data_IF_957881575330
#
_entry.id   IF_957881575330
#
_cell.length_a   1.000
_cell.length_b   1.000
_cell.length_c   1.000
_cell.angle_alpha   90.00
_cell.angle_beta   90.00
_cell.angle_gamma   90.00
#
_symmetry.space_group_name_H-M   'P 1'
#
loop_
_entity.id
_entity.type
_entity.pdbx_description
1 polymer ?
#
# COMPACT_ATOMS: atom_id res chain seq x y z
N UNK A 1 9.36 -9.40 23.75
CA UNK A 1 9.15 -8.76 22.97
C UNK A 1 8.11 -9.22 21.86
N UNK A 2 7.22 -8.26 21.72
CA UNK A 2 6.02 -8.69 21.00
C UNK A 2 6.00 -7.89 19.44
N UNK A 3 6.31 -8.33 18.13
CA UNK A 3 6.09 -8.06 16.84
C UNK A 3 4.53 -8.22 16.58
N UNK A 4 4.05 -6.99 16.39
CA UNK A 4 3.02 -6.61 15.44
C UNK A 4 3.15 -6.03 14.48
N UNK A 5 2.84 -6.81 13.65
CA UNK A 5 2.37 -6.06 11.82
C UNK A 5 1.71 -4.71 11.45
N UNK A 6 2.32 -3.77 11.35
CA UNK A 6 1.51 -2.33 11.13
C UNK A 6 0.87 -2.06 9.82
N UNK A 7 1.61 -2.72 8.74
CA UNK A 7 1.88 -2.26 7.37
C UNK A 7 2.01 -3.64 6.19
N UNK A 8 1.97 -4.49 5.19
CA UNK A 8 2.06 -5.12 4.52
C UNK A 8 2.04 -4.67 3.14
N UNK A 9 2.88 -4.32 2.17
CA UNK A 9 2.70 -4.46 0.57
C UNK A 9 3.66 -5.27 0.03
N UNK A 10 3.21 -6.24 -0.42
CA UNK A 10 3.91 -6.85 -1.97
C UNK A 10 2.87 -6.76 -3.29
N UNK A 11 3.99 -6.30 -4.38
CA UNK A 11 3.64 -6.14 -5.50
C UNK A 11 5.02 -6.55 -6.58
N UNK A 12 4.25 -6.85 -7.84
CA UNK A 12 5.09 -6.79 -8.94
C UNK A 12 5.88 -5.72 -9.49
N UNK A 13 7.18 -5.90 -9.41
CA UNK A 13 7.66 -4.45 -9.93
C UNK A 13 7.87 -4.32 -11.48
N UNK A 14 7.85 -3.40 -11.96
CA UNK A 14 7.94 -3.73 -13.44
C UNK A 14 7.74 -1.80 -13.86
N UNK A 15 9.35 -1.94 -14.07
CA UNK A 15 9.43 -0.64 -14.56
C UNK A 15 8.50 -0.64 -15.96
N UNK A 16 8.10 0.85 -16.78
CA UNK A 16 7.93 0.97 -17.71
C UNK A 16 8.74 0.73 -18.96
N UNK A 17 10.04 0.66 -18.46
CA UNK A 17 10.87 -0.49 -19.49
C UNK A 17 10.58 -1.74 -19.00
N UNK A 18 10.84 -2.73 -20.23
CA UNK A 18 10.66 -4.40 -20.61
C UNK A 18 11.68 -5.02 -19.85
N UNK A 19 12.27 -4.20 -19.02
CA UNK A 19 13.49 -5.16 -18.03
C UNK A 19 13.63 -5.44 -17.16
N UNK A 20 13.02 -6.84 -16.83
CA UNK A 20 12.94 -7.18 -15.65
C UNK A 20 14.43 -6.60 -14.40
N UNK A 21 15.10 -6.68 -14.93
CA UNK A 21 16.40 -6.49 -13.81
C UNK A 21 16.70 -4.92 -13.25
N UNK A 22 16.40 -4.30 -14.64
CA UNK A 22 16.28 -3.11 -14.34
C UNK A 22 15.25 -2.36 -13.65
N UNK A 23 14.45 -3.27 -13.37
CA UNK A 23 13.02 -3.00 -11.98
C UNK A 23 13.24 -2.92 -10.78
N UNK A 24 14.15 -4.66 -10.63
CA UNK A 24 14.33 -4.85 -9.53
C UNK A 24 16.05 -3.84 -8.92
N UNK A 25 16.70 -3.14 -9.84
CA UNK A 25 17.71 -2.32 -9.49
C UNK A 25 17.36 -1.01 -9.34
N UNK A 26 16.62 -0.56 -9.57
CA UNK A 26 15.63 0.36 -9.64
C UNK A 26 15.01 0.82 -7.97
N UNK A 27 14.17 -0.52 -8.04
CA UNK A 27 13.42 -0.43 -6.54
C UNK A 27 14.88 -0.46 -5.28
N UNK A 28 15.69 -1.48 -5.61
CA UNK A 28 16.86 -1.25 -4.61
C UNK A 28 16.98 -0.27 -4.15
N UNK A 29 17.56 0.75 -5.52
CA UNK A 29 18.27 2.39 -5.63
C UNK A 29 17.25 3.12 -4.32
N UNK A 30 16.12 2.86 -4.73
CA UNK A 30 14.85 3.68 -4.15
C UNK A 30 14.92 3.46 -2.57
N UNK A 31 15.32 2.11 -2.51
CA UNK A 31 15.01 1.22 -0.89
C UNK A 31 16.47 2.25 -0.33
N UNK A 32 17.39 1.80 -0.59
CA UNK A 32 19.03 2.75 -0.60
C UNK A 32 19.07 4.38 -0.27
N UNK A 33 18.41 4.94 -1.61
CA UNK A 33 17.94 6.20 -1.46
C UNK A 33 17.13 6.83 0.10
N UNK A 34 16.12 5.77 0.07
CA UNK A 34 15.23 6.34 1.36
C UNK A 34 15.94 5.93 2.62
N UNK A 35 16.76 5.21 2.65
CA UNK A 35 17.44 4.59 4.28
C UNK A 35 18.77 5.43 4.49
N UNK A 36 19.34 6.23 3.58
CA UNK A 36 20.01 7.62 3.48
C UNK A 36 20.00 8.51 4.10
N UNK A 37 17.97 8.68 3.33
CA UNK A 37 17.26 10.03 4.06
C UNK A 37 17.52 9.73 5.59
N UNK A 38 16.92 8.07 5.92
CA UNK A 38 16.56 8.10 7.59
C UNK A 38 17.44 7.93 8.46
N UNK A 39 18.72 7.18 7.81
CA UNK A 39 19.77 6.82 8.54
C UNK A 39 20.24 8.02 9.31
N UNK A 40 20.96 9.15 8.20
CA UNK A 40 21.61 10.41 8.32
C UNK A 40 23.06 10.12 8.49
N UNK A 41 23.71 8.48 8.36
CA UNK A 41 25.00 8.11 8.48
C UNK A 41 25.03 7.90 7.02
N UNK A 42 26.54 8.04 6.78
CA UNK A 42 27.36 7.48 5.64
C UNK A 42 27.19 5.54 5.17
N UNK A 43 26.02 5.62 3.81
CA UNK A 43 25.61 4.07 3.74
C UNK A 43 27.46 3.88 2.58
N UNK A 44 27.55 2.86 3.06
CA UNK A 44 28.69 2.01 2.50
C UNK A 44 28.07 2.16 0.64
N UNK A 45 29.64 2.20 -0.26
CA UNK A 45 29.62 2.55 -1.38
C UNK A 45 28.86 0.94 -2.21
N UNK A 46 29.47 0.14 -1.49
CA UNK A 46 28.92 -1.55 -1.52
C UNK A 46 27.50 -1.58 -1.81
N UNK A 47 26.53 -0.87 -1.11
CA UNK A 47 25.57 -0.43 -1.29
C UNK A 47 24.88 -0.33 -2.68
N UNK A 48 24.99 0.24 -3.32
CA UNK A 48 24.65 0.63 -4.83
C UNK A 48 24.66 -0.52 -5.75
N UNK A 49 25.98 -1.38 -5.23
CA UNK A 49 26.50 -2.41 -5.95
C UNK A 49 25.19 -3.52 -5.55
N UNK A 50 24.21 -3.21 -4.60
CA UNK A 50 23.47 -4.31 -3.97
C UNK A 50 24.11 -5.25 -2.88
N UNK A 51 25.43 -5.36 -2.70
CA UNK A 51 26.00 -6.21 -1.86
C UNK A 51 25.24 -5.97 -0.09
N UNK A 52 25.45 -6.88 0.23
CA UNK A 52 24.89 -6.90 1.89
C UNK A 52 25.92 -5.98 2.80
N UNK A 53 25.28 -5.94 3.90
CA UNK A 53 26.32 -5.05 4.90
C UNK A 53 25.07 -4.85 5.87
N UNK A 54 25.79 -4.39 6.83
CA UNK A 54 25.05 -3.97 8.04
C UNK A 54 25.89 -2.62 8.85
N UNK A 55 24.66 -1.95 9.54
CA UNK A 55 25.46 -0.95 10.08
C UNK A 55 24.53 -0.51 11.74
N UNK A 56 25.23 -0.20 12.37
CA UNK A 56 24.24 0.24 14.06
C UNK A 56 24.85 1.46 14.29
N UNK A 57 23.80 2.33 14.46
CA UNK A 57 24.83 3.90 14.90
C UNK A 57 23.78 4.06 17.06
N UNK A 58 24.75 5.12 17.17
CA UNK A 58 24.56 4.99 18.64
C UNK A 58 23.13 5.84 19.27
N UNK A 59 22.71 6.10 18.31
CA UNK A 59 20.90 5.91 18.56
C UNK A 59 20.24 5.04 18.41
N UNK A 60 20.95 3.52 18.54
CA UNK A 60 20.10 2.39 17.94
C UNK A 60 19.20 2.10 16.85
N UNK A 61 19.43 2.85 16.34
CA UNK A 61 19.22 2.36 14.84
C UNK A 61 20.13 1.31 13.97
N UNK A 62 19.08 0.15 13.81
CA UNK A 62 20.13 -1.35 12.99
C UNK A 62 19.98 -1.60 11.71
N UNK A 63 20.93 -1.53 10.70
CA UNK A 63 20.15 -2.15 9.09
C UNK A 63 20.73 -3.22 9.17
N UNK A 64 20.53 -4.28 8.50
CA UNK A 64 21.04 -5.09 7.89
C UNK A 64 20.44 -5.49 6.15
N UNK A 65 21.46 -5.66 5.55
CA UNK A 65 21.74 -6.10 4.24
C UNK A 65 21.56 -7.45 3.82
N UNK A 66 21.46 -8.25 3.18
CA UNK A 66 21.68 -9.74 2.96
C UNK A 66 21.61 -9.43 1.35
N UNK A 67 22.64 -10.36 0.64
CA UNK A 67 22.22 -10.12 -0.96
C UNK A 67 21.81 -11.70 -1.25
N UNK A 68 22.04 -12.73 -0.52
CA UNK A 68 22.59 -13.93 -1.31
C UNK A 68 22.14 -14.81 -2.09
N UNK A 69 20.58 -14.67 -1.76
CA UNK A 69 19.62 -15.07 -2.81
C UNK A 69 18.52 -14.03 -3.60
N UNK A 70 18.40 -13.31 -2.30
CA UNK A 70 17.50 -11.91 -2.60
C UNK A 70 17.72 -10.82 -2.32
N UNK A 71 17.35 -10.02 -2.20
CA UNK A 71 18.16 -8.42 -1.92
C UNK A 71 17.15 -8.25 -0.50
N UNK A 72 17.64 -8.62 0.41
CA UNK A 72 16.66 -8.28 1.73
C UNK A 72 17.24 -7.26 2.31
N UNK A 73 16.73 -6.19 2.85
CA UNK A 73 16.96 -5.12 4.15
C UNK A 73 15.87 -5.48 5.19
N UNK A 74 16.45 -5.18 6.42
CA UNK A 74 15.89 -4.72 8.15
C UNK A 74 16.40 -3.43 8.61
N UNK A 75 15.53 -2.71 8.83
CA UNK A 75 15.84 -1.40 9.29
C UNK A 75 14.92 -1.30 10.51
N UNK A 76 16.05 -0.93 11.73
CA UNK A 76 15.09 -0.60 13.07
C UNK A 76 15.24 0.98 13.46
N UNK A 77 14.48 1.13 13.69
CA UNK A 77 14.24 2.61 13.89
C UNK A 77 13.37 2.49 15.43
N UNK A 78 14.50 3.27 16.64
CA UNK A 78 13.69 3.54 18.13
C UNK A 78 12.57 4.38 17.92
N UNK A 79 11.41 4.05 18.74
CA UNK A 79 10.27 5.34 18.76
C UNK A 79 11.14 6.66 19.25
N UNK A 80 10.43 7.84 18.60
CA UNK A 80 11.08 9.14 18.89
C UNK A 80 10.32 9.45 20.48
N UNK A 81 9.31 8.57 20.56
CA UNK A 81 8.08 9.21 21.40
C UNK A 81 7.97 8.06 22.57
N UNK A 82 7.57 6.95 22.20
CA UNK A 82 7.63 5.89 22.99
C UNK A 82 8.76 4.90 23.53
N UNK A 83 9.57 5.54 24.34
CA UNK A 83 10.53 4.68 25.30
C UNK A 83 10.17 3.01 25.11
N UNK A 84 11.52 2.20 24.66
CA UNK A 84 11.21 0.59 24.44
C UNK A 84 10.57 0.17 22.99
N UNK A 85 9.73 1.02 22.62
CA UNK A 85 9.49 0.71 21.20
C UNK A 85 10.40 1.06 20.09
N UNK A 86 10.16 -0.21 18.76
CA UNK A 86 11.24 -0.04 17.51
C UNK A 86 10.67 0.03 16.43
N UNK A 87 10.23 0.55 15.26
CA UNK A 87 9.82 0.40 14.59
C UNK A 87 10.61 0.32 13.59
N UNK A 88 10.37 -1.63 12.90
CA UNK A 88 10.96 -2.22 12.13
C UNK A 88 10.65 -1.87 10.87
N UNK A 89 11.09 -1.82 9.65
CA UNK A 89 10.66 -1.69 8.12
C UNK A 89 11.89 -2.87 7.72
N UNK A 90 10.65 -3.99 6.86
CA UNK A 90 11.80 -4.78 6.26
C UNK A 90 11.44 -5.05 4.63
N UNK A 91 12.44 -5.13 4.03
CA UNK A 91 12.00 -5.07 2.17
C UNK A 91 12.13 -6.15 1.69
N UNK A 92 11.63 -7.12 0.92
CA UNK A 92 12.27 -8.43 -0.18
C UNK A 92 12.30 -8.05 -0.95
N UNK A 93 13.40 -8.21 -1.87
CA UNK A 93 13.40 -7.82 -3.45
C UNK A 93 13.73 -9.00 -4.14
N UNK A 94 13.15 -9.51 -4.91
CA UNK A 94 13.88 -10.62 -6.18
C UNK A 94 13.85 -10.22 -7.07
N UNK A 95 15.37 -10.28 -7.42
CA UNK A 95 16.80 -9.74 -8.09
C UNK A 95 16.50 -11.08 -9.66
N UNK A 96 16.31 -11.59 -9.64
CA UNK A 96 16.51 -12.24 -11.27
C UNK A 96 15.58 -12.99 -11.66
N UNK A 97 14.33 -12.60 -11.12
CA UNK A 97 13.09 -13.08 -12.34
C UNK A 97 12.31 -12.02 -13.31
N UNK A 98 12.01 -13.23 -14.10
CA UNK A 98 11.51 -12.32 -15.26
C UNK A 98 10.06 -11.63 -14.77
N UNK A 99 9.43 -12.05 -13.52
CA UNK A 99 8.62 -11.16 -12.99
C UNK A 99 8.93 -10.70 -12.00
N UNK A 100 9.60 -9.65 -12.08
CA UNK A 100 10.86 -9.48 -10.31
C UNK A 100 9.63 -8.76 -9.07
N UNK A 101 9.59 -9.34 -8.20
CA UNK A 101 8.53 -9.02 -6.94
C UNK A 101 9.16 -8.28 -5.93
N UNK A 102 8.70 -7.79 -4.97
CA UNK A 102 8.87 -7.05 -3.68
C UNK A 102 7.60 -6.87 -2.73
N UNK A 103 8.51 -7.10 -1.89
CA UNK A 103 7.67 -7.32 0.08
C UNK A 103 8.59 -6.22 0.57
N UNK A 104 6.99 -5.15 1.46
CA UNK A 104 7.53 -4.88 2.12
C UNK A 104 6.82 -4.75 3.40
N UNK A 105 7.21 -4.87 4.72
CA UNK A 105 6.83 -4.86 5.35
C UNK A 105 7.17 -3.61 6.82
N UNK A 106 5.94 -3.28 7.58
CA UNK A 106 6.32 -2.46 8.85
C UNK A 106 5.99 -2.98 9.77
N UNK A 107 6.24 -3.19 10.95
CA UNK A 107 6.25 -4.12 12.30
C UNK A 107 6.61 -2.73 13.21
N UNK A 108 5.92 -3.29 14.38
CA UNK A 108 6.01 -2.41 15.83
C UNK A 108 6.37 -3.38 17.25
N UNK A 109 8.20 -3.72 16.99
CA UNK A 109 8.39 -3.89 18.13
C UNK A 109 8.10 -3.30 19.44
N UNK A 110 7.53 -4.05 20.03
CA UNK A 110 7.22 -3.31 21.78
C UNK A 110 7.58 -4.07 22.90
N UNK A 111 7.49 -3.52 23.95
CA UNK A 111 8.12 -4.58 25.13
C UNK A 111 6.65 -5.16 25.40
N UNK A 112 5.21 -3.98 26.13
CA UNK A 112 4.33 -3.95 26.64
C UNK A 112 3.35 -5.24 25.40
N UNK A 113 2.87 -5.67 26.01
CA UNK A 113 1.31 -5.91 25.69
C UNK A 113 0.37 -5.18 25.69
N UNK A 114 0.30 -3.72 25.19
CA UNK A 114 -0.69 -2.49 24.89
C UNK A 114 -0.77 -2.75 23.72
N UNK A 115 -2.56 -2.53 23.51
CA UNK A 115 -3.16 -2.34 22.09
C UNK A 115 -2.44 -1.18 21.44
N UNK A 116 -2.32 -1.33 20.06
CA UNK A 116 -1.86 -0.62 19.45
C UNK A 116 -2.38 0.94 19.14
N UNK A 117 -1.93 2.00 20.15
CA UNK A 117 -2.36 3.14 20.10
C UNK A 117 -1.99 4.00 18.30
N UNK A 118 -1.43 3.36 17.56
CA UNK A 118 -0.60 3.91 16.56
C UNK A 118 -1.33 3.49 15.19
N UNK A 119 -1.19 4.90 14.54
CA UNK A 119 -2.07 4.74 13.12
C UNK A 119 -0.46 4.73 12.40
N UNK A 120 -0.20 3.52 11.74
CA UNK A 120 1.06 3.71 10.70
C UNK A 120 0.67 4.73 9.79
N UNK A 121 1.85 5.45 9.43
CA UNK A 121 1.50 6.10 8.11
C UNK A 121 2.55 5.18 7.31
N UNK A 122 1.84 5.71 5.62
CA UNK A 122 2.40 4.91 4.51
C UNK A 122 3.76 5.38 4.23
N UNK A 123 4.62 4.81 4.64
CA UNK A 123 5.82 4.85 4.16
C UNK A 123 6.54 5.69 3.10
N UNK A 124 7.01 6.71 2.84
CA UNK A 124 7.19 7.62 1.76
C UNK A 124 7.95 6.54 0.62
N UNK A 125 8.58 5.47 1.05
CA UNK A 125 9.25 4.56 0.19
C UNK A 125 8.18 4.12 -0.76
N UNK A 126 7.21 3.67 -0.25
CA UNK A 126 5.67 3.06 -1.26
C UNK A 126 5.30 3.77 -2.38
N UNK A 127 5.38 5.12 -2.00
CA UNK A 127 5.49 5.97 -2.99
C UNK A 127 6.24 6.46 -4.17
N UNK A 128 7.66 6.40 -3.66
CA UNK A 128 8.63 6.46 -4.55
C UNK A 128 9.11 4.82 -5.16
N UNK A 129 8.76 3.55 -4.96
CA UNK A 129 8.65 2.64 -5.83
C UNK A 129 7.16 2.47 -6.66
N UNK A 130 5.77 3.15 -5.99
CA UNK A 130 4.78 3.41 -7.16
C UNK A 130 5.32 4.26 -7.92
N UNK A 131 5.81 5.29 -8.15
CA UNK A 131 6.39 6.21 -8.76
C UNK A 131 7.57 5.56 -9.86
N UNK A 132 7.83 4.94 -9.22
CA UNK A 132 9.93 4.23 -10.17
C UNK A 132 10.38 2.87 -8.89
N UNK A 133 10.33 2.20 -9.49
CA UNK A 133 10.07 1.62 -11.19
C UNK A 133 8.76 1.57 -11.31
N UNK A 134 7.84 1.36 -10.47
CA UNK A 134 6.45 0.87 -11.33
C UNK A 134 6.37 -0.04 -10.27
N UNK A 135 5.03 -0.26 -10.10
CA UNK A 135 4.36 -1.48 -9.22
C UNK A 135 3.12 -2.33 -10.00
N UNK A 136 3.12 -3.07 -9.80
CA UNK A 136 1.17 -3.84 -10.14
C UNK A 136 0.71 -4.98 -8.90
N UNK A 137 -0.17 -4.49 -8.51
CA UNK A 137 -1.14 -5.78 -8.28
C UNK A 137 -2.01 -5.98 -9.21
N UNK A 138 -1.93 -7.45 -9.44
CA UNK A 138 -2.24 -8.82 -10.53
C UNK A 138 -2.81 -7.84 -11.29
N UNK A 139 -1.55 -7.38 -12.17
CA UNK A 139 -1.38 -6.54 -13.75
C UNK A 139 -2.11 -5.55 -13.64
N UNK A 140 -2.84 -4.84 -12.82
CA UNK A 140 -3.08 -3.04 -12.52
C UNK A 140 -2.14 -2.75 -12.18
N UNK A 141 -1.61 -1.56 -12.82
CA UNK A 141 -0.94 -0.59 -11.54
C UNK A 141 -1.23 0.19 -10.75
N UNK A 142 -0.22 0.09 -9.81
CA UNK A 142 -0.60 0.67 -8.63
C UNK A 142 -0.26 2.37 -8.95
N UNK A 143 -1.26 3.19 -8.44
CA UNK A 143 -1.05 4.65 -8.76
C UNK A 143 -1.64 5.23 -7.18
N UNK A 144 -0.21 6.99 -7.14
CA UNK A 144 -0.49 7.48 -6.05
C UNK A 144 -1.62 8.62 -6.60
N UNK A 145 -2.76 8.51 -7.03
CA UNK A 145 -4.09 8.76 -7.49
C UNK A 145 -4.93 8.31 -7.87
N UNK A 146 -5.78 8.95 -8.17
CA UNK A 146 -6.88 7.90 -8.23
C UNK A 146 -7.37 7.67 -9.31
N UNK A 147 -7.75 6.74 -9.84
CA UNK A 147 -8.42 6.30 -11.56
C UNK A 147 -9.49 6.97 -11.98
N UNK A 148 -9.50 7.86 -12.41
CA UNK A 148 -10.96 8.31 -12.83
C UNK A 148 -11.33 7.53 -14.27
N UNK A 149 -12.93 7.26 -14.10
CA UNK A 149 -13.57 6.20 -14.67
C UNK A 149 -14.64 7.46 -15.43
N UNK A 150 -14.18 8.18 -16.41
CA UNK A 150 -14.61 9.38 -17.24
C UNK A 150 -15.66 8.94 -18.55
N UNK A 151 -14.95 7.41 -19.04
CA UNK A 151 -15.68 7.30 -20.44
C UNK A 151 -16.58 5.63 -19.84
N UNK A 152 -16.86 4.70 -20.87
CA UNK A 152 -17.63 3.92 -20.64
C UNK A 152 -16.23 2.09 -20.62
N UNK A 153 -15.44 2.81 -21.16
CA UNK A 153 -14.10 1.82 -21.30
C UNK A 153 -13.94 2.43 -19.91
N UNK A 154 -13.19 3.04 -19.11
CA UNK A 154 -13.17 2.95 -17.73
C UNK A 154 -14.10 2.51 -16.67
N UNK A 155 -15.03 2.68 -17.07
CA UNK A 155 -16.20 1.72 -16.39
C UNK A 155 -16.32 0.52 -16.64
N UNK A 156 -16.01 -0.15 -17.58
CA UNK A 156 -15.53 -1.33 -18.06
C UNK A 156 -14.30 -2.21 -16.78
N UNK A 157 -13.15 -1.09 -17.01
CA UNK A 157 -11.97 -1.17 -16.26
C UNK A 157 -12.05 -1.38 -14.79
N UNK A 158 -12.97 -0.34 -14.74
CA UNK A 158 -13.14 -0.45 -13.22
C UNK A 158 -14.05 -2.01 -12.79
N UNK A 159 -14.86 -2.15 -13.48
CA UNK A 159 -15.96 -3.21 -12.99
C UNK A 159 -14.38 -4.63 -12.91
N UNK A 160 -13.93 -4.74 -13.74
CA UNK A 160 -12.92 -6.07 -13.94
C UNK A 160 -11.70 -5.73 -12.97
N UNK A 161 -11.20 -4.31 -12.13
CA UNK A 161 -10.79 -4.32 -11.59
C UNK A 161 -11.34 -4.45 -10.10
N UNK A 162 -12.46 -4.34 -9.80
CA UNK A 162 -13.70 -4.63 -8.34
C UNK A 162 -13.57 -6.23 -8.30
N UNK A 163 -14.04 -6.76 -9.67
CA UNK A 163 -13.98 -8.62 -9.92
C UNK A 163 -12.92 -9.36 -9.34
N UNK A 164 -11.98 -8.69 -10.20
CA UNK A 164 -10.67 -9.33 -10.19
C UNK A 164 -10.55 -10.13 -8.94
N UNK A 165 -10.45 -11.89 -9.05
CA UNK A 165 -10.88 -12.66 -8.18
C UNK A 165 -9.36 -12.76 -7.10
N UNK A 166 -7.54 -12.02 -7.80
CA UNK A 166 -6.36 -12.48 -7.82
C UNK A 166 -6.13 -11.05 -6.71
N UNK A 167 -6.88 -10.03 -6.86
CA UNK A 167 -6.97 -8.67 -6.33
C UNK A 167 -6.46 -8.89 -4.67
N UNK A 168 -5.19 -8.35 -4.37
CA UNK A 168 -4.70 -8.64 -2.66
C UNK A 168 -5.14 -7.25 -2.10
N UNK A 169 -5.83 -6.18 -2.73
CA UNK A 169 -6.19 -4.83 -1.99
C UNK A 169 -7.11 -4.50 -2.25
N UNK A 170 -8.12 -3.74 -1.34
CA UNK A 170 -9.18 -3.26 -1.40
C UNK A 170 -9.09 -1.75 -3.14
N UNK A 171 -10.52 -2.17 -3.11
CA UNK A 171 -11.03 -0.80 -4.45
C UNK A 171 -11.73 0.03 -3.63
N UNK A 172 -11.10 1.55 -3.17
CA UNK A 172 -12.86 2.54 -2.67
C UNK A 172 -12.37 3.16 -3.83
N UNK A 173 -13.90 2.77 -4.12
CA UNK A 173 -14.90 3.88 -4.99
C UNK A 173 -15.22 4.48 -4.46
N UNK A 174 -15.54 6.01 -5.43
CA UNK A 174 -16.11 7.60 -4.58
C UNK A 174 -16.98 7.99 -6.19
N UNK A 175 -17.70 7.79 -5.96
CA UNK A 175 -19.10 8.17 -7.08
C UNK A 175 -19.62 10.13 -6.57
N UNK A 176 -19.09 11.32 -7.82
CA UNK A 176 -19.76 12.38 -7.58
C UNK A 176 -21.69 12.37 -7.88
N UNK A 177 -22.00 13.57 -6.92
CA UNK A 177 -22.78 13.77 -6.57
C UNK A 177 -23.36 15.37 -7.78
N UNK A 178 -24.72 15.51 -7.48
CA UNK A 178 -24.79 16.80 -8.42
C UNK A 178 -24.47 18.03 -7.79
N UNK A 179 -23.91 18.95 -8.20
CA UNK A 179 -23.45 20.13 -7.34
C UNK A 179 -22.56 20.17 -6.05
N UNK A 180 -21.66 18.92 -6.47
CA UNK A 180 -21.28 18.67 -5.23
C UNK A 180 -19.74 18.54 -5.63
N UNK A 181 -18.51 18.98 -5.58
CA UNK A 181 -17.05 18.76 -5.78
C UNK A 181 -16.42 18.02 -4.33
N UNK A 182 -17.10 17.75 -3.83
CA UNK A 182 -16.36 17.59 -2.40
C UNK A 182 -15.95 15.69 -2.85
N UNK A 183 -17.02 14.72 -3.77
CA UNK A 183 -16.22 13.71 -4.25
C UNK A 183 -14.79 13.44 -4.73
N UNK A 184 -15.07 14.53 -6.02
CA UNK A 184 -13.30 14.59 -6.58
C UNK A 184 -11.79 15.17 -5.61
N UNK A 185 -12.54 15.77 -4.98
CA UNK A 185 -11.77 16.56 -3.38
C UNK A 185 -11.47 14.95 -2.89
N UNK A 186 -12.10 14.21 -2.00
CA UNK A 186 -12.12 13.28 -1.33
C UNK A 186 -11.41 12.32 -2.14
N UNK A 187 -11.13 11.82 -3.82
CA UNK A 187 -10.83 11.14 -4.37
C UNK A 187 -9.21 11.43 -4.16
N UNK A 188 -9.20 12.37 -4.46
CA UNK A 188 -7.91 13.49 -4.76
C UNK A 188 -6.84 13.26 -3.45
N UNK A 189 -7.86 13.25 -2.21
CA UNK A 189 -6.92 13.04 -0.76
C UNK A 189 -6.51 11.87 -0.72
N UNK A 190 -7.73 10.86 -0.93
CA UNK A 190 -7.49 9.42 -0.89
C UNK A 190 -6.25 8.78 -1.62
N UNK A 191 -5.86 8.75 -2.92
CA UNK A 191 -5.33 8.72 -3.87
C UNK A 191 -3.41 8.52 -3.38
N UNK A 192 -3.78 10.40 -2.93
CA UNK A 192 -2.30 10.67 -2.42
C UNK A 192 -1.97 9.92 -0.82
N UNK A 193 -3.19 9.06 -0.35
CA UNK A 193 -2.77 9.15 1.07
C UNK A 193 -3.53 7.07 1.14
N UNK A 194 -4.00 6.89 -0.01
CA UNK A 194 -3.48 5.30 -0.50
C UNK A 194 -2.59 4.70 -0.65
N UNK A 195 -2.14 5.14 -1.58
CA UNK A 195 -1.47 4.60 -2.30
C UNK A 195 -0.48 3.08 -2.09
N UNK A 196 -1.00 2.26 -2.82
CA UNK A 196 0.06 0.74 -2.44
C UNK A 196 -0.54 -0.22 -1.31
N UNK A 197 -1.49 0.40 -0.78
CA UNK A 197 -2.63 -0.14 0.33
C UNK A 197 -3.98 -0.14 0.04
N UNK A 198 -4.82 0.45 -0.75
CA UNK A 198 -5.95 0.22 -1.65
C UNK A 198 -5.69 1.04 -3.60
N UNK A 199 -6.46 0.27 -3.92
CA UNK A 199 -6.63 0.94 -5.41
C UNK A 199 -8.15 2.09 -5.22
N UNK A 200 -7.74 3.44 -5.58
CA UNK A 200 -9.26 4.55 -4.98
C UNK A 200 -9.51 5.02 -6.67
N UNK A 201 -10.76 5.06 -6.88
CA UNK A 201 -11.48 5.09 -8.02
C UNK A 201 -12.62 6.34 -7.97
N UNK A 202 -12.43 6.73 -8.71
CA UNK A 202 -12.91 8.40 -8.89
C UNK A 202 -14.64 8.09 -10.49
N UNK A 203 -15.76 8.19 -9.94
CA UNK A 203 -16.68 8.48 -11.04
C UNK A 203 -17.02 9.40 -11.13
N UNK A 204 -16.98 10.62 -11.75
CA UNK A 204 -17.26 11.85 -12.04
C UNK A 204 -18.92 11.75 -12.33
N UNK A 205 -19.53 12.77 -12.04
CA UNK A 205 -20.67 12.76 -12.59
C UNK A 205 -21.15 13.02 -13.77
N UNK A 206 -20.40 13.45 -15.08
CA UNK A 206 -20.71 13.58 -15.98
C UNK A 206 -20.67 11.77 -16.59
N UNK A 207 -20.31 11.14 -15.76
CA UNK A 207 -19.25 9.83 -16.48
C UNK A 207 -20.62 8.10 -15.89
N UNK A 208 -21.54 8.59 -15.16
CA UNK A 208 -23.08 8.59 -14.37
C UNK A 208 -23.48 7.74 -15.23
N UNK A 209 -24.43 8.44 -16.52
CA UNK A 209 -25.03 7.87 -17.67
C UNK A 209 -24.02 6.53 -18.04
N UNK A 210 -22.96 6.69 -18.28
CA UNK A 210 -22.19 4.90 -18.30
C UNK A 210 -22.39 3.83 -17.72
N UNK A 211 -23.11 4.00 -16.19
CA UNK A 211 -23.19 3.21 -15.24
C UNK A 211 -24.04 2.09 -15.58
N UNK A 212 -23.83 1.25 -15.79
CA UNK A 212 -25.04 -0.09 -16.33
C UNK A 212 -24.68 -1.38 -15.38
N UNK A 213 -26.01 -2.17 -15.14
CA UNK A 213 -26.01 -3.43 -14.21
C UNK A 213 -25.29 -3.08 -12.98
N UNK A 214 -23.81 -3.38 -13.07
CA UNK A 214 -23.17 -3.87 -11.68
C UNK A 214 -23.03 -2.76 -10.79
N UNK A 215 -22.48 -1.60 -11.53
CA UNK A 215 -21.97 -0.43 -11.05
C UNK A 215 -23.35 0.43 -10.18
N UNK A 216 -24.26 0.43 -11.15
CA UNK A 216 -25.32 1.27 -11.10
C UNK A 216 -26.50 0.46 -10.00
N UNK A 217 -26.11 -0.62 -9.21
CA UNK A 217 -26.76 -1.16 -7.97
C UNK A 217 -25.63 -1.40 -7.08
N UNK A 218 -24.33 -1.13 -7.41
CA UNK A 218 -23.15 -1.43 -6.28
C UNK A 218 -23.06 -0.15 -5.41
N UNK A 219 -23.02 1.24 -6.77
CA UNK A 219 -22.28 2.12 -6.46
C UNK A 219 -23.18 3.85 -6.90
N UNK A 220 -24.35 3.67 -5.79
CA UNK A 220 -25.08 4.83 -6.59
C UNK A 220 -24.20 6.44 -6.32
N UNK A 221 -25.09 7.09 -7.46
CA UNK A 221 -24.60 8.50 -7.12
C UNK A 221 -24.53 8.73 -5.88
N UNK A 222 -22.91 9.59 -5.53
CA UNK A 222 -22.90 10.60 -4.59
C UNK A 222 -22.33 9.63 -3.09
N UNK A 223 -22.44 8.19 -3.70
CA UNK A 223 -21.90 7.61 -2.47
C UNK A 223 -20.47 6.80 -3.04
N UNK A 224 -20.00 6.37 -1.63
CA UNK A 224 -18.64 5.51 -1.29
C UNK A 224 -18.69 4.20 -1.08
N UNK A 225 -18.47 3.55 -1.61
CA UNK A 225 -17.74 2.20 -1.33
C UNK A 225 -16.19 1.67 -1.46
N UNK A 226 -16.29 0.30 -0.27
CA UNK A 226 -14.84 -0.09 -0.58
C UNK A 226 -14.97 -1.70 -0.90
N UNK A 227 -14.52 -2.02 -2.02
CA UNK A 227 -14.77 -3.57 -2.24
C UNK A 227 -13.63 -4.48 -2.12
N UNK A 228 -13.75 -5.30 -1.10
CA UNK A 228 -13.02 -6.02 -0.29
C UNK A 228 -12.15 -6.75 -1.57
N UNK A 229 -11.28 -7.36 -1.24
CA UNK A 229 -10.27 -8.87 -2.03
C UNK A 229 -11.50 -10.10 -1.68
N UNK A 230 -11.55 -10.42 -2.47
CA UNK A 230 -12.41 -11.88 -3.07
C UNK A 230 -13.78 -11.30 -2.55
N UNK A 231 -14.13 -10.05 -3.24
CA UNK A 231 -15.98 -9.69 -3.27
C UNK A 231 -16.09 -10.49 -4.51
N UNK A 232 -17.31 -11.07 -4.03
CA UNK A 232 -18.12 -11.60 -5.33
C UNK A 232 -19.51 -10.72 -5.36
N UNK A 233 -19.74 -10.77 -6.65
CA UNK A 233 -21.19 -9.53 -6.88
C UNK A 233 -22.48 -10.96 -6.80
N UNK A 234 -22.07 -12.30 -7.40
CA UNK A 234 -23.37 -12.85 -6.88
C UNK A 234 -24.06 -13.35 -5.44
N UNK A 235 -23.08 -13.36 -4.63
CA UNK A 235 -22.83 -13.41 -3.18
C UNK A 235 -23.57 -12.31 -2.52
N UNK A 236 -25.60 -12.71 -2.13
CA UNK A 236 -26.01 -11.57 -1.85
C UNK A 236 -25.36 -11.33 -0.29
N UNK A 237 -24.79 -10.59 0.08
CA UNK A 237 -24.07 -10.38 1.47
C UNK A 237 -25.23 -9.26 1.93
N UNK A 238 -25.68 -9.57 3.01
CA UNK A 238 -26.87 -8.76 3.76
C UNK A 238 -25.62 -7.42 4.38
N UNK A 239 -24.01 -7.60 3.94
CA UNK A 239 -23.43 -6.53 4.51
C UNK A 239 -22.67 -5.66 3.49
N UNK A 240 -23.42 -4.93 2.61
CA UNK A 240 -23.50 -3.91 1.86
C UNK A 240 -23.69 -2.73 3.13
N UNK A 241 -22.54 -2.28 3.50
CA UNK A 241 -22.66 -0.69 4.07
C UNK A 241 -22.71 0.12 3.62
N UNK A 242 -23.87 0.60 2.97
CA UNK A 242 -23.62 1.94 1.78
C UNK A 242 -23.12 3.32 2.68
N UNK A 243 -22.34 3.97 2.71
CA UNK A 243 -21.65 5.49 3.19
C UNK A 243 -22.17 6.64 2.33
N UNK A 244 -22.96 6.94 2.27
CA UNK A 244 -23.30 8.01 2.07
C UNK A 244 -22.83 9.65 2.70
N UNK A 245 -22.36 10.66 2.26
CA UNK A 245 -22.25 11.45 3.25
C UNK A 245 -22.65 12.00 4.76
N UNK A 246 -23.99 11.90 4.73
CA UNK A 246 -24.55 11.86 5.79
C UNK A 246 -23.69 11.34 6.98
N UNK A 247 -23.50 9.60 6.75
CA UNK A 247 -22.90 9.13 7.82
C UNK A 247 -21.47 9.47 7.42
N UNK A 248 -20.90 9.59 6.73
CA UNK A 248 -19.37 9.74 6.77
C UNK A 248 -19.38 11.43 7.57
N UNK A 249 -20.04 12.67 7.70
CA UNK A 249 -20.10 13.27 8.26
C UNK A 249 -20.22 13.05 9.67
N UNK A 250 -21.30 12.38 9.96
CA UNK A 250 -21.57 12.32 11.32
C UNK A 250 -20.82 11.40 12.34
N UNK A 251 -20.59 10.08 11.32
CA UNK A 251 -19.25 8.88 11.94
C UNK A 251 -18.08 9.26 12.07
N UNK A 252 -17.36 10.23 11.00
CA UNK A 252 -16.28 10.51 11.07
C UNK A 252 -15.96 11.78 11.25
N UNK A 253 -16.85 12.93 11.23
CA UNK A 253 -16.64 13.74 10.93
C UNK A 253 -16.21 14.72 10.00
N UNK A 254 -14.62 15.29 9.91
CA UNK A 254 -13.84 15.73 8.90
C UNK A 254 -13.87 14.58 7.64
N UNK A 255 -13.52 14.57 6.36
CA UNK A 255 -13.34 13.97 5.42
C UNK A 255 -12.01 13.08 5.69
N UNK A 256 -10.75 14.09 6.43
CA UNK A 256 -9.60 13.45 6.07
C UNK A 256 -9.37 12.24 7.61
N UNK A 257 -10.53 12.28 8.59
CA UNK A 257 -10.50 11.46 9.25
C UNK A 257 -11.68 9.79 9.17
N UNK A 258 -12.27 10.44 8.05
CA UNK A 258 -12.43 8.71 7.27
C UNK A 258 -11.60 8.33 6.28
N UNK A 259 -10.72 8.75 5.82
CA UNK A 259 -9.57 8.53 4.91
C UNK A 259 -8.30 7.67 5.89
N UNK A 260 -8.13 8.07 7.09
CA UNK A 260 -7.45 7.90 8.07
C UNK A 260 -7.58 6.56 8.72
N UNK A 261 -8.94 6.79 8.89
CA UNK A 261 -10.27 4.98 9.14
C UNK A 261 -9.64 4.09 8.34
N UNK A 262 -10.16 4.63 6.93
CA UNK A 262 -9.88 3.33 5.93
C UNK A 262 -8.67 2.84 5.91
N UNK A 263 -7.32 3.95 5.85
CA UNK A 263 -5.68 3.59 5.83
C UNK A 263 -5.73 2.76 7.21
N UNK A 264 -5.94 3.04 8.42
CA UNK A 264 -5.77 1.62 9.20
C UNK A 264 -6.73 0.39 9.24
N UNK A 265 -7.89 0.57 8.73
CA UNK A 265 -8.18 -0.74 8.36
C UNK A 265 -7.26 -1.34 7.22
N UNK A 266 -7.48 -0.75 6.35
CA UNK A 266 -6.48 -1.74 5.30
C UNK A 266 -5.06 -1.79 5.51
N UNK A 267 -4.49 -0.98 6.16
CA UNK A 267 -3.13 -1.54 6.64
C UNK A 267 -3.49 -2.67 7.83
N UNK A 268 -4.23 -3.04 8.97
CA UNK A 268 -4.53 -4.00 9.61
C UNK A 268 -4.87 -5.08 8.61
N UNK A 269 -5.55 -5.04 7.33
CA UNK A 269 -6.11 -6.41 6.52
C UNK A 269 -4.71 -6.79 5.67
N UNK A 270 -3.93 -5.58 5.10
CA UNK A 270 -2.68 -5.68 4.26
C UNK A 270 -1.99 -7.17 4.89
N UNK A 271 -1.86 -7.09 6.48
CA UNK A 271 -0.97 -7.96 6.60
C UNK A 271 -1.57 -9.22 6.82
N UNK A 272 -2.95 -9.34 6.94
CA UNK A 272 -3.37 -10.81 6.80
C UNK A 272 -3.50 -11.62 5.17
N UNK A 273 -2.66 -10.73 4.40
CA UNK A 273 -2.21 -11.23 2.57
C UNK A 273 -1.76 -12.19 2.89
N UNK A 274 -1.81 -13.99 2.67
CA UNK A 274 -0.24 -14.36 2.16
C UNK A 274 1.10 -13.80 1.69
N UNK A 275 2.18 -13.98 1.94
CA UNK A 275 3.37 -13.58 1.23
C UNK A 275 3.22 -13.96 0.26
N UNK A 276 4.02 -13.83 -1.36
CA UNK A 276 4.19 -14.18 -2.04
C UNK A 276 5.75 -14.32 -2.42
N UNK A 277 6.65 -13.78 -1.46
CA UNK A 277 8.09 -14.11 -1.16
C UNK A 277 8.10 -14.54 0.49
N UNK A 278 9.53 -14.59 0.62
CA UNK A 278 9.94 -15.15 1.76
C UNK A 278 10.11 -13.81 2.52
N UNK A 279 9.83 -14.16 3.87
CA UNK A 279 10.00 -12.95 4.95
C UNK A 279 11.51 -12.93 4.87
N UNK A 280 11.71 -11.13 5.53
CA UNK A 280 13.11 -11.62 5.85
C UNK A 280 14.02 -12.17 6.60
N UNK A 281 12.93 -12.79 7.65
CA UNK A 281 13.79 -13.57 8.89
C UNK A 281 13.90 -15.42 7.82
N UNK A 282 12.89 -15.52 7.44
CA UNK A 282 12.83 -17.08 6.05
C UNK A 282 14.26 -16.48 5.40
N UNK A 283 15.24 -15.81 4.44
CA UNK A 283 15.68 -15.59 4.17
C UNK A 283 17.20 -16.04 4.75
N UNK A 284 17.41 -15.01 5.81
CA UNK A 284 18.50 -14.74 6.59
C UNK A 284 18.63 -15.23 7.96
N UNK A 285 17.49 -16.55 8.01
CA UNK A 285 17.54 -16.95 9.37
C UNK A 285 17.86 -15.98 10.58
N UNK A 286 17.47 -14.86 10.62
CA UNK A 286 17.15 -14.03 11.77
C UNK A 286 15.95 -13.44 12.18
N UNK A 287 16.33 -13.83 13.55
CA UNK A 287 14.75 -13.53 13.91
C UNK A 287 13.93 -11.78 12.98
N UNK A 288 12.60 -11.80 13.02
CA UNK A 288 11.93 -10.91 12.56
C UNK A 288 11.19 -10.08 13.69
#
# INVERSE_FOLDING_TARGET
MVVTPALRFQAELNARSYDPTAASRQAMMSVIKWLRMKQKMAIPDCAVDGAGFELQDASGKEVHVDSASHWAMRYDNPDAVVYGRTWRTEVVLDMDSAAPRMCFELSVLDSEEQPPQWFPSIPALAFDLIRSPGMKDYGQFLTDSALVASTREDMADLVDLINNPERTRPVLVISESHGDRVGHVLATKAGGRLPGVAHVAFIPREAQQYERGFLKHHIPEGMIRSFWPGFDQNVKTNNVQWIDRDYLRKKYGPLDDFITGQKAMYNLLSTKVPSRLPSYAQLTGKAS
#
